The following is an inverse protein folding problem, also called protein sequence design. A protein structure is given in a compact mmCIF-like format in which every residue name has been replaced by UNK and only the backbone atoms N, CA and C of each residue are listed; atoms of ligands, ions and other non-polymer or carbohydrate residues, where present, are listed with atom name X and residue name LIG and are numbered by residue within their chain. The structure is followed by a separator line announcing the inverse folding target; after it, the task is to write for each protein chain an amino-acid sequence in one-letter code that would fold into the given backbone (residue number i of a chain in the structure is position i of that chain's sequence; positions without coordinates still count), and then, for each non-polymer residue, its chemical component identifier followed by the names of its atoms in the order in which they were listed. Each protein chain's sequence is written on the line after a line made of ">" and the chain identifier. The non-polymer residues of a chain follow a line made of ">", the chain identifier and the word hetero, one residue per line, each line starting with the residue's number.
data_IF_958024112083
#
_entry.id   IF_958024112083
#
_cell.length_a   1.000
_cell.length_b   1.000
_cell.length_c   1.000
_cell.angle_alpha   90.00
_cell.angle_beta   90.00
_cell.angle_gamma   90.00
#
_symmetry.space_group_name_H-M   'P 1'
#
loop_
_entity.id
_entity.type
_entity.pdbx_description
1 polymer ?
#
# COMPACT_ATOMS: atom_id res chain seq x y z
N UNK A 1 3.59 -12.87 -25.84
CA UNK A 1 3.46 -11.16 -25.66
C UNK A 1 3.93 -11.06 -24.07
N UNK A 2 4.26 -10.10 -23.64
CA UNK A 2 5.03 -10.00 -21.99
C UNK A 2 3.82 -10.20 -21.17
N UNK A 3 2.58 -10.38 -21.60
CA UNK A 3 1.95 -10.85 -20.26
C UNK A 3 1.69 -12.19 -20.24
N UNK A 4 2.06 -12.85 -21.40
CA UNK A 4 2.07 -14.15 -21.14
C UNK A 4 3.39 -14.97 -20.18
N UNK A 5 4.48 -14.01 -19.71
CA UNK A 5 5.34 -14.66 -19.05
C UNK A 5 4.56 -14.66 -17.43
N UNK A 6 4.26 -13.75 -17.46
CA UNK A 6 3.30 -13.92 -15.80
C UNK A 6 2.38 -14.72 -16.16
N UNK A 7 1.65 -15.61 -16.92
CA UNK A 7 0.95 -16.51 -17.20
C UNK A 7 1.02 -17.93 -17.52
N UNK A 8 2.80 -18.31 -17.14
CA UNK A 8 3.57 -19.00 -18.09
C UNK A 8 3.44 -20.30 -16.93
N UNK A 9 2.92 -21.22 -17.08
CA UNK A 9 2.58 -22.42 -16.35
C UNK A 9 3.99 -23.62 -16.45
N UNK A 10 5.08 -23.48 -17.14
CA UNK A 10 6.57 -23.66 -17.28
C UNK A 10 7.13 -23.18 -16.05
N UNK A 11 6.26 -21.85 -15.82
CA UNK A 11 7.35 -21.09 -14.65
C UNK A 11 6.69 -20.26 -13.82
N UNK A 12 5.28 -20.17 -13.74
CA UNK A 12 4.61 -19.85 -12.38
C UNK A 12 3.76 -21.57 -11.86
N UNK A 13 3.92 -21.45 -10.70
CA UNK A 13 3.03 -22.69 -10.05
C UNK A 13 1.37 -21.71 -10.13
N UNK A 14 0.35 -22.48 -10.93
CA UNK A 14 -0.82 -21.93 -10.33
C UNK A 14 -1.01 -20.32 -11.14
N UNK A 15 -0.65 -19.66 -12.00
CA UNK A 15 -0.22 -18.80 -12.99
C UNK A 15 -1.55 -17.56 -13.14
N UNK A 16 -2.28 -18.33 -12.90
CA UNK A 16 -3.82 -17.59 -12.65
C UNK A 16 -4.67 -17.63 -11.66
N UNK A 17 -3.96 -17.78 -10.50
CA UNK A 17 -3.89 -17.58 -9.13
C UNK A 17 -3.08 -16.11 -8.32
N UNK A 18 -4.05 -15.30 -7.61
CA UNK A 18 -3.32 -14.39 -6.96
C UNK A 18 -2.99 -14.71 -5.66
N UNK A 19 -1.39 -15.28 -5.75
CA UNK A 19 -0.81 -15.83 -4.23
C UNK A 19 0.32 -14.97 -4.35
N UNK A 20 0.50 -13.67 -3.41
CA UNK A 20 1.70 -13.16 -3.33
C UNK A 20 2.80 -13.78 -2.68
N UNK A 21 2.54 -14.62 -2.07
CA UNK A 21 3.65 -15.41 -1.57
C UNK A 21 5.24 -15.91 -2.43
N UNK A 22 4.65 -15.81 -3.50
CA UNK A 22 6.05 -16.54 -4.39
C UNK A 22 6.87 -15.88 -4.64
N UNK A 23 6.29 -14.31 -4.00
CA UNK A 23 7.68 -13.21 -4.14
C UNK A 23 8.16 -13.00 -2.76
N UNK A 24 7.68 -13.62 -2.07
CA UNK A 24 8.26 -13.53 -0.43
C UNK A 24 9.88 -14.75 -0.52
N UNK A 25 10.64 -14.44 0.64
CA UNK A 25 11.56 -14.84 0.72
C UNK A 25 11.17 -16.40 1.39
N UNK A 26 11.16 -17.58 0.49
CA UNK A 26 11.11 -18.98 0.98
C UNK A 26 12.17 -19.71 2.02
N UNK A 27 11.85 -19.71 2.98
CA UNK A 27 12.72 -20.68 4.26
C UNK A 27 12.85 -21.86 3.57
N UNK A 28 13.68 -21.71 2.66
CA UNK A 28 14.93 -23.33 2.45
C UNK A 28 15.41 -23.07 1.09
N UNK A 29 15.37 -21.61 -0.26
CA UNK A 29 15.82 -21.30 -0.71
C UNK A 29 16.65 -20.35 -0.81
N UNK A 30 18.06 -20.58 -0.31
CA UNK A 30 18.13 -19.05 0.56
C UNK A 30 18.11 -18.04 0.29
N UNK A 31 17.27 -17.25 1.43
CA UNK A 31 17.68 -15.56 0.97
C UNK A 31 17.29 -14.69 0.16
N UNK A 32 17.11 -15.57 -1.16
CA UNK A 32 16.92 -14.65 -2.05
C UNK A 32 15.89 -14.04 -2.86
N UNK A 33 15.23 -12.73 -2.32
CA UNK A 33 14.46 -11.92 -2.76
C UNK A 33 14.42 -11.67 -4.26
N UNK A 34 12.78 -12.00 -4.36
CA UNK A 34 12.63 -12.35 -6.11
C UNK A 34 13.08 -10.81 -6.51
N UNK A 35 13.94 -11.15 -7.44
CA UNK A 35 14.37 -9.89 -8.90
C UNK A 35 13.41 -9.89 -9.46
N UNK A 36 12.86 -8.09 -9.32
CA UNK A 36 11.82 -7.70 -10.37
C UNK A 36 12.40 -7.10 -11.41
N UNK A 37 13.91 -6.78 -11.49
CA UNK A 37 14.64 -6.42 -12.08
C UNK A 37 14.69 -7.13 -13.62
N UNK A 38 15.23 -8.26 -13.23
CA UNK A 38 15.58 -9.43 -14.21
C UNK A 38 16.39 -9.63 -14.82
N UNK A 39 17.12 -9.27 -13.63
CA UNK A 39 18.91 -9.28 -14.10
C UNK A 39 19.69 -10.72 -13.56
N UNK A 40 18.92 -11.42 -12.61
CA UNK A 40 19.05 -13.02 -12.54
C UNK A 40 18.67 -14.08 -13.49
N UNK A 41 17.47 -13.88 -13.28
CA UNK A 41 16.45 -15.03 -14.28
C UNK A 41 15.28 -13.53 -14.33
N UNK A 42 14.73 -13.75 -15.83
CA UNK A 42 13.49 -12.98 -16.26
C UNK A 42 12.11 -14.31 -16.17
N UNK A 43 12.01 -13.87 -14.74
CA UNK A 43 10.44 -14.89 -14.20
C UNK A 43 9.27 -13.37 -15.08
N UNK A 44 9.48 -12.66 -14.55
CA UNK A 44 8.50 -11.57 -15.01
C UNK A 44 9.33 -10.19 -15.30
N UNK A 45 8.58 -9.07 -16.37
CA UNK A 45 9.52 -7.79 -16.44
C UNK A 45 8.27 -6.88 -16.80
N UNK A 46 7.62 -6.39 -15.49
CA UNK A 46 6.57 -5.35 -15.00
C UNK A 46 7.12 -4.44 -15.57
N UNK A 47 8.17 -3.93 -15.24
CA UNK A 47 9.19 -2.59 -15.50
C UNK A 47 10.00 -2.56 -16.74
N UNK A 48 9.89 -3.73 -17.52
CA UNK A 48 11.07 -4.13 -18.42
C UNK A 48 11.90 -4.54 -18.06
N UNK A 49 12.99 -4.90 -18.46
CA UNK A 49 14.28 -5.43 -18.58
C UNK A 49 15.93 -4.43 -19.24
N UNK A 50 16.81 -4.69 -18.72
CA UNK A 50 18.02 -4.03 -19.32
C UNK A 50 18.17 -2.86 -19.46
N UNK A 51 18.56 -2.36 -20.38
CA UNK A 51 19.45 -1.28 -20.98
C UNK A 51 17.96 -0.36 -21.33
N UNK A 52 16.46 -0.73 -21.41
CA UNK A 52 15.42 0.51 -21.40
C UNK A 52 14.63 -0.30 -20.35
N UNK A 53 15.03 -0.52 -19.13
CA UNK A 53 14.07 -0.70 -17.88
C UNK A 53 13.29 0.40 -17.43
N UNK A 54 12.42 0.54 -17.03
CA UNK A 54 12.01 1.84 -16.63
C UNK A 54 12.34 2.89 -15.53
N UNK A 55 12.57 3.82 -15.95
CA UNK A 55 13.76 4.71 -15.09
C UNK A 55 12.81 5.17 -13.41
N UNK A 56 11.72 4.86 -13.80
CA UNK A 56 11.02 4.88 -12.17
C UNK A 56 10.40 3.66 -11.50
N UNK A 57 11.34 2.34 -11.58
CA UNK A 57 11.28 1.60 -11.12
C UNK A 57 10.95 1.69 -9.46
N UNK A 58 12.32 2.54 -8.89
CA UNK A 58 12.24 2.83 -7.30
C UNK A 58 11.27 3.60 -7.13
N UNK A 59 10.97 4.57 -7.98
CA UNK A 59 9.80 5.45 -7.65
C UNK A 59 8.63 4.69 -7.54
N UNK A 60 8.14 3.93 -8.58
CA UNK A 60 7.18 3.34 -8.61
C UNK A 60 7.13 2.24 -7.32
N UNK A 61 8.11 1.85 -7.16
CA UNK A 61 7.50 0.54 -5.60
C UNK A 61 7.41 1.59 -4.22
N UNK A 62 8.34 2.35 -4.26
CA UNK A 62 7.83 3.45 -2.91
C UNK A 62 6.66 3.80 -2.78
N UNK A 63 5.90 4.49 -4.09
CA UNK A 63 5.05 4.75 -3.70
C UNK A 63 3.74 3.66 -3.81
N UNK A 64 3.92 2.55 -4.52
CA UNK A 64 3.05 1.50 -4.38
C UNK A 64 3.30 0.74 -2.95
N UNK A 65 4.27 0.77 -2.43
CA UNK A 65 4.34 0.32 -0.93
C UNK A 65 3.76 1.23 0.25
N UNK A 66 3.78 2.27 0.14
CA UNK A 66 3.29 3.36 0.75
C UNK A 66 1.22 3.20 0.93
N UNK A 67 1.42 3.45 -0.45
CA UNK A 67 -0.13 3.49 -0.84
C UNK A 67 -0.91 2.57 -0.36
N UNK A 68 -0.61 0.84 -0.61
CA UNK A 68 -0.92 0.26 -0.42
C UNK A 68 -0.96 0.07 1.34
N UNK A 69 -0.06 0.41 1.87
CA UNK A 69 0.15 -0.21 3.23
C UNK A 69 -0.67 0.79 3.88
N UNK A 70 -0.88 2.06 3.87
CA UNK A 70 -1.63 3.08 4.28
C UNK A 70 -3.23 2.35 3.94
N UNK A 71 -3.90 1.99 2.74
CA UNK A 71 -5.09 1.25 3.00
C UNK A 71 -5.46 0.45 3.66
N UNK A 72 -4.33 -0.26 3.60
CA UNK A 72 -4.84 -1.62 4.38
C UNK A 72 -4.63 -1.51 5.84
N UNK A 73 -3.52 -0.55 6.35
CA UNK A 73 -3.83 -0.44 7.59
C UNK A 73 -4.56 0.82 8.05
N UNK A 74 -5.31 1.37 7.37
CA UNK A 74 -6.71 2.42 7.69
C UNK A 74 -7.96 1.71 7.52
N UNK A 75 -8.55 0.82 6.78
CA UNK A 75 -9.48 0.63 6.16
C UNK A 75 -9.62 -0.86 6.11
N UNK A 76 -10.65 -1.34 6.34
CA UNK A 76 -11.35 -2.69 6.47
C UNK A 76 -12.13 -2.86 5.07
N UNK A 77 -11.66 -4.04 4.01
CA UNK A 77 -12.74 -3.41 3.07
C UNK A 77 -13.44 -4.70 3.01
N UNK A 78 -14.79 -4.56 2.26
CA UNK A 78 -15.38 -5.48 2.20
C UNK A 78 -15.85 -5.63 0.70
N UNK A 79 -16.34 -6.62 -0.28
CA UNK A 79 -16.98 -7.31 -1.57
C UNK A 79 -18.27 -6.71 -0.99
N UNK A 80 -18.83 -5.64 -1.98
CA UNK A 80 -20.56 -5.63 -2.18
C UNK A 80 -21.14 -6.75 -1.80
N UNK A 81 -22.33 -6.98 -1.19
CA UNK A 81 -22.99 -7.95 -1.38
C UNK A 81 -23.79 -8.27 -2.95
N UNK A 82 -23.47 -9.77 -3.05
CA UNK A 82 -23.98 -9.90 -4.59
C UNK A 82 -23.27 -10.30 -5.63
N UNK A 83 -22.11 -9.37 -5.23
CA UNK A 83 -20.80 -8.88 -6.34
C UNK A 83 -19.60 -9.65 -6.38
N UNK A 84 -19.53 -10.63 -7.34
CA UNK A 84 -18.55 -11.58 -7.29
C UNK A 84 -17.40 -10.69 -7.81
N UNK A 85 -16.10 -10.24 -7.77
CA UNK A 85 -15.16 -9.44 -8.33
C UNK A 85 -15.12 -10.00 -9.88
N UNK A 86 -15.36 -9.20 -10.48
CA UNK A 86 -15.25 -9.49 -12.22
C UNK A 86 -13.05 -8.79 -12.03
N UNK A 87 -12.91 -10.29 -12.88
CA UNK A 87 -11.50 -10.02 -12.74
C UNK A 87 -11.40 -9.53 -14.65
N UNK A 88 -12.36 -10.05 -15.62
CA UNK A 88 -11.67 -9.79 -16.68
C UNK A 88 -11.09 -8.53 -17.12
N UNK A 89 -9.91 -8.53 -18.51
CA UNK A 89 -9.63 -6.94 -18.27
C UNK A 89 -9.85 -6.28 -19.87
N UNK A 90 -9.76 -5.63 -20.20
CA UNK A 90 -9.86 -5.05 -21.30
C UNK A 90 -8.61 -3.54 -21.64
N UNK A 91 -7.78 -3.96 -22.93
CA UNK A 91 -6.88 -2.95 -23.31
C UNK A 91 -7.20 -1.80 -23.63
N UNK A 92 -6.71 -0.79 -23.19
CA UNK A 92 -6.40 0.95 -23.72
C UNK A 92 -5.20 1.11 -23.41
N UNK A 93 -4.73 2.60 -23.21
CA UNK A 93 -3.26 2.69 -23.13
C UNK A 93 -2.91 1.94 -22.32
N UNK A 94 -3.38 0.90 -20.74
CA UNK A 94 -2.88 0.15 -20.04
C UNK A 94 -3.67 -1.18 -20.10
N UNK A 95 -3.58 -2.26 -19.69
CA UNK A 95 -4.39 -3.44 -19.21
C UNK A 95 -5.86 -2.36 -18.03
N UNK A 96 -6.81 -2.48 -18.07
CA UNK A 96 -7.35 -2.12 -17.13
C UNK A 96 -8.52 -3.43 -16.98
N UNK A 97 -9.19 -3.01 -15.52
CA UNK A 97 -10.58 -3.73 -15.42
C UNK A 97 -11.80 -3.58 -16.32
N UNK A 98 -12.28 -4.72 -17.01
CA UNK A 98 -13.72 -4.48 -17.88
C UNK A 98 -14.79 -4.07 -17.29
N UNK A 99 -15.22 -4.70 -16.23
CA UNK A 99 -16.19 -3.81 -15.03
C UNK A 99 -15.33 -3.22 -13.86
N UNK A 100 -15.91 -2.22 -13.69
CA UNK A 100 -14.81 -1.44 -12.24
C UNK A 100 -14.99 -2.06 -11.09
N UNK A 101 -14.22 -2.20 -10.40
CA UNK A 101 -14.21 -2.93 -8.47
C UNK A 101 -15.32 -1.98 -8.21
N UNK A 102 -15.92 -2.38 -7.15
CA UNK A 102 -17.02 -2.53 -6.16
C UNK A 102 -16.57 -2.59 -5.14
N UNK A 103 -16.14 -1.60 -4.04
CA UNK A 103 -15.50 -2.23 -1.95
C UNK A 103 -16.64 -1.30 -1.21
N UNK A 104 -16.38 -1.90 0.01
CA UNK A 104 -16.60 -1.22 1.29
C UNK A 104 -15.92 -0.91 1.71
N UNK A 105 -15.52 -0.15 2.18
CA UNK A 105 -14.25 0.46 2.75
C UNK A 105 -14.93 1.43 4.22
N UNK A 106 -14.39 0.46 5.20
CA UNK A 106 -14.61 0.96 6.75
C UNK A 106 -13.37 1.16 7.26
N UNK A 107 -13.49 2.29 8.22
CA UNK A 107 -12.20 2.67 8.99
C UNK A 107 -12.06 2.51 10.09
N UNK A 108 -10.44 1.21 10.10
CA UNK A 108 -10.28 0.94 10.94
C UNK A 108 -10.00 1.03 12.50
N UNK A 109 -9.69 2.17 12.07
CA UNK A 109 -9.54 3.11 13.79
C UNK A 109 -10.55 3.95 13.66
N UNK A 110 -11.35 4.16 14.84
CA UNK A 110 -12.25 4.77 15.12
C UNK A 110 -11.82 6.18 15.74
N UNK A 111 -12.18 6.96 15.14
CA UNK A 111 -11.66 8.30 15.18
C UNK A 111 -11.71 8.98 16.50
N UNK A 112 -11.22 8.60 17.33
CA UNK A 112 -11.38 8.74 18.79
C UNK A 112 -10.60 7.61 19.95
N UNK A 113 -10.19 6.62 19.00
CA UNK A 113 -9.38 5.55 19.77
C UNK A 113 -8.03 5.77 19.98
N UNK A 114 -7.29 6.24 18.73
CA UNK A 114 -5.95 6.91 18.72
C UNK A 114 -5.26 7.94 19.54
N UNK A 115 -4.51 6.75 20.90
CA UNK A 115 -3.65 8.03 21.63
C UNK A 115 -3.20 8.92 21.04
N UNK A 116 -2.71 8.89 19.45
CA UNK A 116 -1.67 10.06 19.12
C UNK A 116 -2.26 11.45 18.90
N UNK A 117 -3.92 11.24 18.20
CA UNK A 117 -5.03 12.18 17.91
C UNK A 117 -5.44 12.82 19.27
N UNK A 118 -5.21 12.19 20.37
CA UNK A 118 -5.19 12.73 21.80
C UNK A 118 -4.45 13.40 21.99
N UNK A 119 -2.79 13.04 22.00
CA UNK A 119 -1.89 13.56 22.14
C UNK A 119 -1.83 14.81 21.30
N UNK A 120 -1.75 14.60 20.01
CA UNK A 120 -1.78 15.94 18.95
C UNK A 120 -2.67 17.23 18.95
N UNK A 121 -4.03 16.60 19.50
CA UNK A 121 -5.14 17.92 19.95
C UNK A 121 -4.92 18.14 21.40
N UNK A 122 -3.53 18.68 21.71
CA UNK A 122 -3.70 19.40 23.22
C UNK A 122 -5.34 20.32 23.22
N UNK A 123 -5.49 20.79 24.92
CA UNK A 123 -6.57 21.11 25.49
C UNK A 123 -6.95 21.91 24.73
N UNK A 124 -8.66 22.33 24.09
CA UNK A 124 -8.89 23.38 24.02
C UNK A 124 -8.69 24.60 24.09
N UNK A 125 -8.47 25.53 23.51
CA UNK A 125 -7.55 26.96 23.69
C UNK A 125 -8.51 27.70 24.85
N UNK A 126 -9.42 27.59 25.12
CA UNK A 126 -10.71 27.88 26.36
C UNK A 126 -9.95 27.32 27.71
N UNK A 127 -9.65 26.06 28.01
CA UNK A 127 -8.81 25.50 28.83
C UNK A 127 -7.62 26.10 29.50
N UNK A 128 -6.79 26.19 28.06
CA UNK A 128 -5.10 26.88 28.17
C UNK A 128 -5.51 28.33 29.19
N UNK A 129 -6.31 29.31 28.64
CA UNK A 129 -6.22 30.09 29.07
C UNK A 129 -6.51 30.15 30.31
N UNK A 130 -7.63 29.38 30.80
CA UNK A 130 -8.27 29.11 32.59
C UNK A 130 -6.27 29.02 33.27
N UNK A 131 -6.07 27.87 33.08
CA UNK A 131 -4.91 27.47 33.39
C UNK A 131 -3.61 28.21 33.59
N UNK A 132 -3.66 29.51 32.90
CA UNK A 132 -2.69 30.18 32.46
C UNK A 132 -2.71 31.41 33.91
N UNK A 133 -4.05 31.47 33.86
CA UNK A 133 -4.44 32.60 34.25
C UNK A 133 -4.99 32.26 35.72
N UNK A 134 -5.21 30.89 35.94
CA UNK A 134 -5.14 30.86 37.52
C UNK A 134 -3.77 30.70 38.34
N UNK A 135 -3.02 30.04 37.34
CA UNK A 135 -1.48 29.35 38.39
C UNK A 135 -0.47 30.15 37.48
N UNK A 136 -0.18 31.48 36.87
CA UNK A 136 0.64 32.13 36.65
C UNK A 136 2.01 31.85 35.97
N UNK A 137 2.18 30.78 35.06
CA UNK A 137 3.27 29.88 34.54
C UNK A 137 3.19 29.79 33.46
N UNK A 138 4.28 30.78 32.90
CA UNK A 138 4.45 30.97 31.21
C UNK A 138 5.48 29.77 31.23
N UNK A 139 6.13 28.72 31.76
CA UNK A 139 7.07 27.98 31.24
C UNK A 139 6.27 26.72 30.30
N UNK A 140 5.56 27.13 29.80
CA UNK A 140 4.92 25.95 28.83
C UNK A 140 5.72 25.15 27.89
N UNK A 141 5.83 24.35 27.10
CA UNK A 141 6.74 23.82 26.14
C UNK A 141 6.62 24.73 24.89
N UNK A 142 7.95 24.69 24.41
CA UNK A 142 8.25 25.32 22.86
C UNK A 142 7.53 24.49 21.89
N UNK A 143 6.50 24.59 21.34
CA UNK A 143 6.12 23.96 20.18
C UNK A 143 6.87 24.34 19.08
N UNK A 144 8.12 23.59 18.44
CA UNK A 144 8.57 23.99 17.28
C UNK A 144 6.98 23.68 16.26
N UNK A 145 6.82 23.99 15.74
CA UNK A 145 5.98 23.67 13.77
C UNK A 145 7.16 23.23 13.58
N UNK A 146 6.99 21.78 13.10
CA UNK A 146 8.26 21.20 11.75
C UNK A 146 7.06 20.67 10.54
#
# INVERSE_FOLDING_TARGET
>A
MVSEMGRNPNKWEDPMEFKPERFLNSKGDGDEVFDITGSREIKTMPFGAGRRIRPGLGLAMLHLEYFVANLVWSFEWKAVEGDEVDLSEKQEFTIVMKNPLQAHLSPRLKLGESRWLKEATGPPLHQLHQSIMENNDFSGPSYIIS
#
